data_IF_973434010780
#
_entry.id   IF_973434010780
#
_cell.length_a   1.000
_cell.length_b   1.000
_cell.length_c   1.000
_cell.angle_alpha   90.00
_cell.angle_beta   90.00
_cell.angle_gamma   90.00
#
_symmetry.space_group_name_H-M   'P 1'
#
loop_
_entity.id
_entity.type
_entity.pdbx_description
1 polymer ?
#
# COMPACT_ATOMS: atom_id res chain seq x y z
N UNK A 1 13.54 33.66 -53.78
CA UNK A 1 13.22 33.75 -52.32
C UNK A 1 14.03 32.27 -51.48
N UNK A 2 14.23 32.98 -50.68
CA UNK A 2 16.04 32.12 -49.96
C UNK A 2 14.98 31.15 -48.91
N UNK A 3 15.28 30.19 -48.88
CA UNK A 3 14.49 28.74 -48.11
C UNK A 3 15.32 28.45 -47.78
N UNK A 4 15.79 29.26 -46.06
CA UNK A 4 16.44 28.28 -44.67
C UNK A 4 15.80 27.77 -44.05
N UNK A 5 16.60 26.16 -43.72
CA UNK A 5 15.98 25.63 -42.44
C UNK A 5 16.43 26.27 -41.30
N UNK A 6 15.80 26.89 -40.67
CA UNK A 6 15.86 27.24 -39.25
C UNK A 6 15.25 26.18 -37.75
N UNK A 7 15.91 25.33 -37.02
CA UNK A 7 15.31 24.93 -36.44
C UNK A 7 14.19 25.88 -35.44
N UNK A 8 13.12 25.34 -35.22
CA UNK A 8 11.99 25.42 -34.61
C UNK A 8 12.47 26.09 -33.36
N UNK A 9 11.75 27.16 -32.82
CA UNK A 9 12.35 27.47 -31.38
C UNK A 9 11.87 26.59 -30.54
N UNK A 10 13.00 26.53 -29.44
CA UNK A 10 12.61 25.25 -28.22
C UNK A 10 10.96 26.15 -27.24
N UNK A 11 10.29 24.69 -27.31
CA UNK A 11 9.05 25.37 -26.86
C UNK A 11 9.26 24.58 -24.91
N UNK A 12 10.29 23.99 -24.84
CA UNK A 12 10.41 22.84 -23.75
C UNK A 12 11.66 22.81 -23.32
N UNK A 13 11.67 23.06 -21.91
CA UNK A 13 13.53 22.74 -21.49
C UNK A 13 13.10 21.12 -20.74
N UNK A 14 14.04 20.20 -20.68
CA UNK A 14 14.12 18.88 -19.79
C UNK A 14 15.68 19.20 -19.34
N UNK A 15 15.90 18.60 -18.12
CA UNK A 15 17.08 18.41 -17.23
C UNK A 15 17.31 17.51 -16.26
N UNK A 16 17.99 17.18 -16.23
CA UNK A 16 18.59 16.15 -15.54
C UNK A 16 20.30 16.59 -14.12
N UNK A 17 20.00 16.59 -13.06
CA UNK A 17 20.87 16.81 -12.30
C UNK A 17 21.61 18.13 -12.94
N UNK A 18 20.81 19.18 -13.11
CA UNK A 18 21.27 20.46 -14.19
C UNK A 18 21.91 20.16 -15.27
N UNK A 19 21.87 18.95 -16.36
CA UNK A 19 22.54 18.63 -17.39
C UNK A 19 21.29 18.83 -18.51
N UNK A 20 21.25 19.44 -19.22
CA UNK A 20 20.31 19.23 -20.41
C UNK A 20 19.84 17.78 -21.17
N UNK A 21 18.88 16.88 -21.01
CA UNK A 21 18.44 16.03 -21.37
C UNK A 21 17.30 16.07 -22.30
N UNK A 22 16.95 14.53 -22.94
CA UNK A 22 15.73 14.40 -23.84
C UNK A 22 14.75 13.36 -22.76
N UNK A 23 13.37 13.71 -21.97
CA UNK A 23 12.85 12.98 -21.16
C UNK A 23 11.94 11.84 -22.34
N UNK A 24 12.08 10.31 -22.12
CA UNK A 24 10.85 9.85 -23.11
C UNK A 24 10.58 8.39 -22.02
N UNK A 25 8.70 8.98 -21.83
CA UNK A 25 7.69 8.48 -21.13
C UNK A 25 7.74 6.78 -22.20
N UNK A 26 7.40 6.04 -21.42
CA UNK A 26 7.24 4.59 -21.88
C UNK A 26 6.24 4.57 -21.28
N UNK A 27 4.76 3.56 -22.18
CA UNK A 27 3.62 3.42 -21.39
C UNK A 27 3.54 1.90 -21.93
N UNK A 28 2.98 1.07 -20.84
CA UNK A 28 2.53 -0.41 -21.83
C UNK A 28 1.50 -0.62 -22.23
N UNK A 29 0.72 -1.47 -23.19
CA UNK A 29 -0.20 -2.08 -23.25
C UNK A 29 -1.21 -2.43 -22.05
N UNK A 30 -2.59 -2.27 -21.86
CA UNK A 30 -3.34 -2.77 -21.16
C UNK A 30 -2.79 -4.18 -20.30
N UNK A 31 -2.98 -4.48 -21.90
CA UNK A 31 -2.54 -6.35 -21.89
C UNK A 31 -1.28 -7.40 -21.98
N UNK A 32 -0.30 -6.32 -21.26
CA UNK A 32 1.14 -6.13 -20.72
C UNK A 32 1.36 -6.16 -19.78
N UNK A 33 1.85 -7.13 -18.94
CA UNK A 33 2.38 -6.70 -17.43
C UNK A 33 3.23 -6.15 -17.39
N UNK A 34 3.23 -5.32 -16.93
CA UNK A 34 4.33 -4.14 -16.02
C UNK A 34 5.44 -3.94 -16.00
N UNK A 35 5.84 -5.92 -15.26
CA UNK A 35 7.27 -6.15 -15.09
C UNK A 35 7.65 -6.19 -15.96
N UNK A 36 7.10 -7.54 -17.01
CA UNK A 36 7.58 -7.80 -18.23
C UNK A 36 8.39 -6.65 -19.31
N UNK A 37 7.08 -5.56 -19.52
CA UNK A 37 7.39 -4.56 -20.49
C UNK A 37 8.75 -3.77 -19.97
N UNK A 38 8.96 -3.30 -18.31
CA UNK A 38 9.96 -2.77 -18.12
C UNK A 38 11.19 -3.22 -17.90
N UNK A 39 11.18 -4.88 -17.73
CA UNK A 39 12.08 -5.35 -18.02
C UNK A 39 13.07 -5.79 -19.69
N UNK A 40 11.78 -6.05 -20.60
CA UNK A 40 12.29 -5.85 -21.90
C UNK A 40 12.95 -4.37 -22.58
N UNK A 41 12.08 -3.29 -21.98
CA UNK A 41 12.68 -1.99 -21.79
C UNK A 41 14.00 -1.99 -21.80
N UNK A 42 14.24 -2.11 -20.08
CA UNK A 42 16.08 -2.39 -19.58
C UNK A 42 17.20 -2.82 -20.48
N UNK A 43 16.56 -4.03 -20.42
CA UNK A 43 17.21 -5.44 -21.86
C UNK A 43 17.05 -4.40 -23.26
N UNK A 44 16.66 -4.01 -23.93
CA UNK A 44 17.17 -3.20 -24.90
C UNK A 44 17.67 -1.78 -25.31
N UNK A 45 17.30 -1.16 -23.45
CA UNK A 45 18.29 -0.02 -23.30
C UNK A 45 19.42 -0.35 -23.14
N UNK A 46 20.09 -1.27 -22.56
CA UNK A 46 21.27 -2.26 -22.48
C UNK A 46 22.27 -2.32 -23.74
N UNK A 47 21.30 -3.16 -24.54
CA UNK A 47 21.65 -3.21 -25.82
C UNK A 47 22.03 -1.82 -27.19
N UNK A 48 21.26 -0.68 -26.68
CA UNK A 48 21.43 0.25 -27.53
C UNK A 48 22.78 1.22 -26.69
N UNK A 49 22.94 0.91 -25.73
CA UNK A 49 24.27 1.56 -25.07
C UNK A 49 25.45 0.80 -25.13
N UNK A 50 25.23 -0.44 -24.94
CA UNK A 50 26.53 -0.92 -26.02
C UNK A 50 27.17 -0.95 -27.32
N UNK A 51 25.83 -0.46 -28.28
CA UNK A 51 26.09 -0.24 -29.46
C UNK A 51 26.36 1.32 -29.55
N UNK A 52 25.96 2.02 -28.85
CA UNK A 52 26.31 3.81 -29.15
C UNK A 52 26.71 4.32 -27.51
N UNK A 53 28.15 3.94 -27.01
CA UNK A 53 28.57 4.67 -25.85
C UNK A 53 28.86 5.86 -25.10
N UNK A 54 28.45 6.52 -26.46
CA UNK A 54 28.42 7.90 -26.14
C UNK A 54 26.99 8.56 -25.46
N UNK A 55 26.29 8.12 -25.50
CA UNK A 55 24.55 7.82 -25.30
C UNK A 55 24.52 7.52 -23.68
N UNK A 56 24.03 8.14 -22.78
CA UNK A 56 24.14 7.28 -21.01
C UNK A 56 22.53 7.40 -20.73
N UNK A 57 21.96 6.60 -20.45
CA UNK A 57 20.70 6.19 -20.11
C UNK A 57 20.37 6.31 -18.33
N UNK A 58 19.37 7.31 -17.95
CA UNK A 58 19.24 6.95 -16.19
C UNK A 58 17.68 6.65 -16.37
N UNK A 59 17.13 5.86 -15.42
CA UNK A 59 16.14 5.59 -15.76
C UNK A 59 15.37 5.90 -14.29
N UNK A 60 14.56 7.38 -14.41
CA UNK A 60 14.00 8.33 -13.22
C UNK A 60 13.23 7.57 -13.06
N UNK A 61 12.26 6.91 -13.33
CA UNK A 61 11.25 6.39 -12.67
C UNK A 61 10.58 4.64 -13.47
N UNK A 62 10.54 3.79 -12.49
CA UNK A 62 10.27 2.46 -12.77
C UNK A 62 9.16 1.92 -12.17
N UNK A 63 7.97 1.61 -12.78
CA UNK A 63 6.92 1.14 -12.34
C UNK A 63 6.62 0.17 -11.81
N UNK A 64 7.96 -1.25 -12.45
CA UNK A 64 8.16 -2.39 -11.88
C UNK A 64 8.38 -2.61 -10.63
N UNK A 65 9.30 -1.52 -10.03
CA UNK A 65 9.97 -1.83 -8.74
C UNK A 65 9.27 -1.92 -7.71
N UNK A 66 8.14 -1.07 -7.42
CA UNK A 66 6.99 -0.92 -6.58
C UNK A 66 6.57 -2.56 -6.66
N UNK A 67 6.33 -3.25 -7.67
CA UNK A 67 5.34 -4.20 -7.87
C UNK A 67 6.40 -5.55 -7.15
N UNK A 68 7.33 -5.34 -7.65
CA UNK A 68 8.51 -6.28 -7.26
C UNK A 68 8.87 -6.06 -5.62
N UNK A 69 9.25 -5.37 -5.18
CA UNK A 69 9.25 -5.00 -4.24
C UNK A 69 8.16 -5.47 -2.53
N UNK A 70 6.57 -5.29 -3.45
CA UNK A 70 5.47 -5.62 -2.73
C UNK A 70 5.94 -7.31 -3.21
N UNK A 71 6.29 -7.93 -4.04
CA UNK A 71 6.31 -9.32 -4.59
C UNK A 71 7.54 -9.49 -3.21
N UNK A 72 8.74 -9.01 -2.94
CA UNK A 72 9.83 -9.93 -2.21
C UNK A 72 8.90 -9.65 -0.79
N UNK A 73 8.22 -9.00 -0.14
CA UNK A 73 7.36 -8.36 1.31
C UNK A 73 6.99 -9.50 1.34
N UNK A 74 5.61 -10.01 0.21
CA UNK A 74 5.20 -11.27 0.00
C UNK A 74 5.67 -12.48 0.24
N UNK A 75 6.41 -12.39 -0.22
CA UNK A 75 7.78 -13.96 0.16
C UNK A 75 8.17 -13.79 1.44
N UNK A 76 8.86 -12.75 1.79
CA UNK A 76 9.57 -12.48 3.14
C UNK A 76 8.23 -13.13 4.29
N UNK A 77 7.31 -11.77 4.37
CA UNK A 77 6.36 -12.17 5.47
C UNK A 77 5.81 -13.81 5.24
N UNK A 78 5.61 -13.97 4.19
CA UNK A 78 5.26 -15.79 3.70
C UNK A 78 6.87 -16.58 4.18
N UNK A 79 7.89 -16.44 4.21
CA UNK A 79 8.61 -16.93 4.92
C UNK A 79 8.91 -17.03 6.07
N UNK A 80 8.71 -15.23 6.80
CA UNK A 80 9.09 -15.09 8.16
C UNK A 80 7.33 -15.86 9.05
N UNK A 81 6.50 -15.63 8.60
CA UNK A 81 5.17 -16.83 8.85
C UNK A 81 5.23 -18.16 9.31
N UNK A 82 5.66 -18.47 8.27
CA UNK A 82 6.01 -20.01 8.40
C UNK A 82 7.10 -20.56 9.51
N UNK A 83 8.24 -20.00 9.42
CA UNK A 83 9.10 -19.79 10.52
C UNK A 83 8.89 -20.08 11.72
N UNK A 84 7.95 -18.73 11.87
CA UNK A 84 7.44 -18.34 13.41
C UNK A 84 5.83 -19.29 13.65
N UNK A 85 5.50 -19.59 12.76
CA UNK A 85 4.35 -20.61 12.91
C UNK A 85 4.76 -21.73 13.53
N UNK A 86 5.87 -22.50 13.11
CA UNK A 86 6.12 -23.18 12.89
C UNK A 86 7.22 -23.50 14.18
N UNK A 87 7.82 -22.28 15.18
CA UNK A 87 8.62 -22.27 16.02
C UNK A 87 7.62 -22.21 17.43
N UNK A 88 6.41 -21.59 16.66
CA UNK A 88 5.32 -21.29 18.18
C UNK A 88 4.91 -23.03 17.97
N UNK A 89 4.67 -23.88 17.07
CA UNK A 89 4.06 -25.55 16.71
C UNK A 89 4.86 -26.25 17.79
N UNK A 90 6.05 -25.54 17.52
CA UNK A 90 6.99 -26.98 17.79
C UNK A 90 7.61 -26.56 19.45
N UNK A 91 7.05 -25.11 19.68
CA UNK A 91 6.93 -25.21 21.29
C UNK A 91 5.55 -25.86 21.92
N UNK A 92 4.66 -25.46 21.11
CA UNK A 92 3.65 -26.55 21.91
C UNK A 92 3.33 -27.78 21.85
N UNK A 93 3.81 -28.22 20.64
CA UNK A 93 3.61 -29.96 20.29
C UNK A 93 5.12 -30.96 20.78
N UNK A 94 5.60 -29.99 20.64
CA UNK A 94 7.37 -30.68 20.50
C UNK A 94 7.34 -31.32 19.85
N UNK A 95 6.59 -31.31 18.72
CA UNK A 95 7.43 -32.41 17.39
C UNK A 95 7.42 -31.17 16.29
N UNK A 96 8.61 -31.32 15.48
CA UNK A 96 8.84 -30.68 14.27
C UNK A 96 8.30 -31.25 13.32
N UNK A 97 7.38 -32.31 13.33
CA UNK A 97 7.10 -32.90 11.94
C UNK A 97 5.45 -32.55 12.21
N UNK A 98 4.92 -32.14 13.48
CA UNK A 98 3.51 -31.62 13.77
C UNK A 98 3.72 -30.07 13.23
N UNK A 99 4.79 -29.16 13.66
CA UNK A 99 5.40 -28.00 12.88
C UNK A 99 5.31 -28.03 11.49
N UNK A 100 5.89 -28.69 10.79
CA UNK A 100 5.95 -28.54 9.38
C UNK A 100 4.82 -29.25 8.53
N UNK A 101 3.79 -29.96 9.32
CA UNK A 101 2.81 -30.22 8.46
C UNK A 101 1.79 -28.70 8.74
N UNK A 102 1.87 -28.15 9.24
CA UNK A 102 0.94 -26.73 9.02
C UNK A 102 1.71 -25.81 8.28
N UNK A 103 3.01 -25.96 8.91
CA UNK A 103 3.99 -24.62 8.38
C UNK A 103 3.74 -25.01 6.32
N UNK A 104 3.49 -26.52 5.97
CA UNK A 104 3.74 -26.65 4.55
C UNK A 104 2.36 -26.13 3.83
N UNK A 105 0.75 -26.26 4.57
CA UNK A 105 -0.13 -25.89 4.42
C UNK A 105 -0.20 -24.04 4.23
N UNK A 106 0.75 -23.61 4.66
CA UNK A 106 0.59 -22.29 4.06
C UNK A 106 1.02 -22.01 2.58
N UNK A 107 2.56 -22.10 2.36
CA UNK A 107 2.62 -21.72 0.97
C UNK A 107 1.60 -22.85 -0.25
N UNK A 108 0.77 -23.77 -0.06
CA UNK A 108 0.01 -24.45 -0.62
C UNK A 108 -0.64 -23.57 -0.90
N UNK A 109 -1.33 -23.06 0.58
CA UNK A 109 -3.09 -22.37 0.17
C UNK A 109 -2.65 -21.10 -0.42
N UNK A 110 -1.39 -20.65 -0.16
CA UNK A 110 -1.49 -19.52 -0.86
C UNK A 110 -1.01 -19.69 -2.64
N UNK A 111 -0.66 -20.36 -3.25
CA UNK A 111 -0.43 -21.43 -4.48
C UNK A 111 -2.25 -21.50 -5.21
N UNK A 112 -2.99 -21.92 -4.04
CA UNK A 112 -4.32 -22.50 -4.75
C UNK A 112 -5.13 -20.94 -4.48
N UNK A 113 -4.39 -20.09 -3.69
CA UNK A 113 -5.42 -18.94 -4.20
C UNK A 113 -4.55 -17.99 -5.67
N UNK A 114 -3.42 -18.00 -5.75
CA UNK A 114 -3.02 -17.58 -7.17
C UNK A 114 -3.36 -18.15 -8.35
N UNK A 115 -3.85 -19.41 -7.77
CA UNK A 115 -4.46 -20.23 -8.94
C UNK A 115 -6.18 -19.91 -9.04
N UNK A 116 -6.43 -19.54 -8.14
CA UNK A 116 -7.87 -19.43 -7.95
C UNK A 116 -7.88 -17.57 -8.24
N UNK A 117 -6.91 -16.75 -8.38
CA UNK A 117 -7.17 -15.45 -8.95
C UNK A 117 -6.92 -15.35 -10.17
N UNK A 118 -6.20 -16.48 -10.59
CA UNK A 118 -5.92 -16.33 -11.96
C UNK A 118 -6.90 -16.81 -13.12
N UNK A 119 -7.80 -17.77 -12.30
CA UNK A 119 -9.34 -17.99 -13.34
C UNK A 119 -10.13 -17.15 -13.11
N UNK A 120 -9.86 -16.06 -12.04
CA UNK A 120 -11.23 -14.99 -12.24
C UNK A 120 -10.33 -13.64 -13.17
N UNK A 121 -9.37 -14.16 -13.38
CA UNK A 121 -8.53 -12.92 -14.20
C UNK A 121 -8.31 -12.02 -13.00
N UNK A 122 -8.02 -11.79 -12.11
CA UNK A 122 -7.52 -10.50 -11.08
C UNK A 122 -5.73 -10.81 -11.72
N UNK A 123 -4.82 -9.60 -11.62
CA UNK A 123 -3.66 -9.72 -12.00
C UNK A 123 -2.98 -9.51 -9.92
N UNK A 124 -1.96 -9.80 -10.21
CA UNK A 124 -1.12 -9.27 -8.97
C UNK A 124 -0.52 -7.69 -9.06
N UNK A 125 -1.06 -6.48 -8.04
CA UNK A 125 -0.76 -5.83 -7.99
C UNK A 125 -0.67 -5.39 -6.15
N UNK A 126 -0.40 -3.86 -6.36
CA UNK A 126 -0.18 -3.70 -4.79
C UNK A 126 -1.35 -4.18 -3.60
N UNK A 127 -2.16 -3.84 -4.14
CA UNK A 127 -3.87 -4.14 -3.51
C UNK A 127 -3.62 -5.48 -3.04
N UNK A 128 -3.65 -6.93 -4.41
CA UNK A 128 -4.11 -7.86 -4.28
C UNK A 128 -2.82 -8.45 -3.68
N UNK A 129 -1.37 -7.99 -3.21
CA UNK A 129 -0.04 -8.36 -2.64
C UNK A 129 -0.70 -8.29 -1.42
N UNK A 130 -0.94 -6.93 -1.46
CA UNK A 130 -1.01 -6.41 0.50
C UNK A 130 -2.32 -7.33 0.68
N UNK A 131 -3.63 -7.78 0.11
CA UNK A 131 -4.62 -8.84 0.60
C UNK A 131 -4.31 -10.41 0.63
N UNK A 132 -2.64 -10.37 0.41
CA UNK A 132 -2.26 -12.12 0.30
C UNK A 132 -1.31 -11.97 1.48
N UNK A 133 -1.07 -11.02 2.23
CA UNK A 133 0.01 -10.34 3.50
C UNK A 133 -0.88 -10.69 5.00
N UNK A 134 -1.90 -9.92 4.18
CA UNK A 134 -2.71 -10.38 5.63
C UNK A 134 -3.68 -11.88 5.37
N UNK A 135 -3.96 -12.75 4.04
CA UNK A 135 -4.76 -13.70 4.32
C UNK A 135 -3.53 -14.25 4.76
N UNK A 136 -2.32 -14.63 4.88
CA UNK A 136 -1.00 -15.45 5.46
C UNK A 136 -1.31 -15.55 6.87
N UNK A 137 -1.37 -14.58 7.48
CA UNK A 137 -1.58 -14.61 8.70
C UNK A 137 -2.80 -15.22 8.80
N UNK A 138 -3.90 -15.53 8.52
CA UNK A 138 -5.54 -16.08 8.48
C UNK A 138 -5.54 -17.20 8.56
N UNK A 139 -4.58 -18.00 7.33
CA UNK A 139 -4.31 -19.22 6.69
C UNK A 139 -4.06 -20.38 7.96
N UNK A 140 -3.59 -19.88 8.62
CA UNK A 140 -3.00 -20.68 9.78
C UNK A 140 -4.06 -21.80 10.72
N UNK A 141 -4.56 -20.90 10.82
CA UNK A 141 -5.96 -21.17 12.48
C UNK A 141 -6.38 -22.49 12.03
N UNK A 142 -6.83 -22.80 10.65
CA UNK A 142 -7.91 -23.96 10.40
C UNK A 142 -7.00 -25.14 10.44
N UNK A 143 -5.53 -25.13 9.99
CA UNK A 143 -4.54 -25.74 10.19
C UNK A 143 -4.19 -26.33 11.01
N UNK A 144 -4.23 -25.61 11.96
CA UNK A 144 -3.96 -26.09 13.57
C UNK A 144 -4.69 -26.67 14.16
N UNK A 145 -6.31 -25.96 13.96
CA UNK A 145 -7.01 -26.89 14.72
C UNK A 145 -7.15 -28.41 14.52
N UNK A 146 -7.25 -28.80 13.26
CA UNK A 146 -7.39 -29.75 12.53
C UNK A 146 -6.54 -30.49 12.87
N UNK A 147 -4.83 -30.14 13.09
CA UNK A 147 -4.18 -30.91 13.82
C UNK A 147 -4.50 -31.23 14.97
N UNK A 148 -4.63 -30.23 16.01
CA UNK A 148 -5.04 -29.98 17.15
C UNK A 148 -6.16 -31.75 17.27
N UNK A 149 -7.28 -31.69 17.01
CA UNK A 149 -7.96 -33.12 16.56
C UNK A 149 -7.44 -33.91 16.49
N UNK A 150 -6.64 -33.94 15.70
CA UNK A 150 -6.17 -35.51 15.41
C UNK A 150 -5.52 -36.15 16.68
N UNK A 151 -4.56 -34.93 16.96
CA UNK A 151 -3.39 -35.56 18.28
C UNK A 151 -4.68 -35.98 19.47
N UNK A 152 -5.83 -35.09 19.36
CA UNK A 152 -6.67 -35.59 20.56
C UNK A 152 -6.91 -36.78 20.89
N UNK A 153 -7.66 -36.94 19.13
CA UNK A 153 -8.01 -38.27 18.93
C UNK A 153 -7.55 -39.49 18.66
N UNK A 154 -5.97 -39.32 18.26
CA UNK A 154 -5.01 -40.25 18.25
C UNK A 154 -4.63 -40.62 19.90
N UNK A 155 -5.09 -39.68 21.04
CA UNK A 155 -4.84 -40.38 22.23
C UNK A 155 -6.05 -41.66 22.74
N UNK A 156 -7.17 -41.50 22.04
CA UNK A 156 -8.44 -42.68 22.08
C UNK A 156 -8.07 -43.57 21.17
N UNK A 157 -7.99 -43.53 20.05
CA UNK A 157 -7.85 -44.04 18.62
C UNK A 157 -5.99 -44.59 18.17
N UNK A 158 -5.85 -45.98 18.44
CA UNK A 158 -4.38 -46.04 17.97
C UNK A 158 -4.14 -46.09 16.49
N UNK A 159 -5.13 -46.23 15.28
CA UNK A 159 -4.65 -45.95 14.10
C UNK A 159 -5.05 -44.83 14.21
N UNK A 160 -3.94 -44.08 13.39
CA UNK A 160 -3.65 -42.82 13.01
C UNK A 160 -4.77 -42.34 11.60
N UNK A 161 -4.87 -43.62 10.58
CA UNK A 161 -5.85 -43.49 9.86
C UNK A 161 -7.13 -42.71 10.02
N UNK A 162 -7.55 -43.26 11.10
CA UNK A 162 -8.74 -43.29 11.82
C UNK A 162 -8.54 -42.34 12.88
N UNK A 163 -7.90 -41.78 13.12
CA UNK A 163 -7.45 -40.40 14.71
C UNK A 163 -7.31 -39.20 13.57
N UNK A 164 -7.00 -39.04 12.05
CA UNK A 164 -6.82 -38.20 10.84
C UNK A 164 -8.42 -38.22 10.88
N UNK A 165 -8.87 -38.78 10.43
CA UNK A 165 -10.36 -39.27 9.76
C UNK A 165 -11.30 -38.26 10.77
N UNK A 166 -11.40 -39.25 11.99
CA UNK A 166 -12.21 -38.87 13.09
C UNK A 166 -12.39 -37.20 13.70
N UNK A 167 -11.03 -37.37 13.17
CA UNK A 167 -10.25 -35.86 14.33
C UNK A 167 -11.08 -34.73 13.37
N UNK A 168 -10.48 -34.53 11.78
CA UNK A 168 -11.04 -33.54 11.28
C UNK A 168 -12.64 -33.85 11.01
N UNK A 169 -13.25 -34.86 11.11
CA UNK A 169 -15.28 -34.85 10.92
C UNK A 169 -15.16 -34.31 12.31
N UNK A 170 -14.94 -33.83 13.82
CA UNK A 170 -14.80 -33.48 14.62
C UNK A 170 -15.18 -32.38 14.14
N UNK A 171 -14.03 -31.95 13.85
CA UNK A 171 -14.06 -30.13 13.60
C UNK A 171 -14.29 -29.28 12.25
N UNK A 172 -14.80 -30.14 11.51
CA UNK A 172 -15.18 -29.72 10.03
C UNK A 172 -16.00 -28.61 10.23
N UNK A 173 -17.65 -28.62 10.97
CA UNK A 173 -18.37 -28.24 10.99
C UNK A 173 -17.91 -26.70 11.75
N UNK A 174 -17.36 -26.53 12.76
CA UNK A 174 -16.56 -25.23 12.97
C UNK A 174 -16.08 -24.62 12.07
N UNK A 175 -14.86 -25.41 11.87
CA UNK A 175 -14.00 -24.42 10.77
C UNK A 175 -14.83 -23.96 9.38
N UNK A 176 -15.50 -24.71 8.89
CA UNK A 176 -16.77 -24.10 7.90
C UNK A 176 -17.69 -23.10 8.41
N UNK A 177 -17.86 -23.33 9.51
CA UNK A 177 -18.46 -22.42 10.20
C UNK A 177 -17.39 -20.92 10.24
N UNK A 178 -16.71 -20.97 10.64
CA UNK A 178 -15.81 -20.04 11.20
C UNK A 178 -15.28 -19.54 9.55
N UNK A 179 -14.73 -20.02 9.14
CA UNK A 179 -14.74 -19.66 7.53
C UNK A 179 -15.72 -18.51 6.80
N UNK A 180 -16.72 -19.28 7.00
CA UNK A 180 -18.20 -18.58 5.93
C UNK A 180 -18.20 -17.43 6.89
N UNK A 181 -18.42 -17.26 8.41
CA UNK A 181 -18.38 -16.21 8.85
C UNK A 181 -17.16 -15.07 8.37
N UNK A 182 -15.66 -15.38 8.54
CA UNK A 182 -14.83 -14.44 7.85
C UNK A 182 -14.99 -14.24 6.25
N UNK A 183 -15.47 -14.91 5.43
CA UNK A 183 -15.75 -14.21 4.41
C UNK A 183 -16.84 -13.76 3.92
N UNK A 184 -18.14 -13.51 4.97
CA UNK A 184 -19.23 -12.94 5.01
C UNK A 184 -18.86 -11.53 5.39
N UNK A 185 -17.23 -11.71 6.31
CA UNK A 185 -17.32 -9.70 6.28
C UNK A 185 -16.42 -9.23 5.36
N UNK A 186 -15.73 -10.50 4.52
CA UNK A 186 -14.90 -9.34 3.43
C UNK A 186 -16.12 -9.57 2.21
N UNK A 187 -16.89 -9.89 1.91
CA UNK A 187 -18.18 -10.02 0.75
C UNK A 187 -18.38 -8.60 0.87
N UNK A 188 -18.72 -7.58 1.66
CA UNK A 188 -19.23 -6.52 1.30
C UNK A 188 -18.83 -5.74 0.65
N UNK A 189 -16.99 -5.97 0.90
CA UNK A 189 -16.11 -4.89 0.38
C UNK A 189 -15.91 -5.13 -1.30
N UNK A 190 -15.94 -6.35 -2.00
CA UNK A 190 -16.32 -7.57 -2.83
C UNK A 190 -17.42 -6.61 -4.02
N UNK A 191 -18.52 -5.58 -3.01
CA UNK A 191 -19.79 -5.56 -3.43
C UNK A 191 -19.90 -4.16 -3.69
N UNK A 192 -18.63 -3.33 -3.17
CA UNK A 192 -18.69 -1.54 -3.48
C UNK A 192 -18.52 -1.36 -4.59
N UNK A 193 -19.06 0.13 -4.64
CA UNK A 193 -19.11 0.63 -6.15
C UNK A 193 -18.23 1.86 -6.34
N UNK A 194 -17.93 2.89 -7.30
CA UNK A 194 -17.02 4.17 -7.53
C UNK A 194 -15.61 3.27 -7.70
N UNK A 195 -14.63 4.54 -7.23
CA UNK A 195 -13.15 4.08 -7.51
C UNK A 195 -12.42 3.05 -6.49
N UNK A 196 -13.18 3.52 -5.22
CA UNK A 196 -12.64 2.86 -3.85
C UNK A 196 -13.12 1.32 -4.04
N UNK A 197 -14.14 1.40 -4.63
CA UNK A 197 -15.06 0.04 -5.16
C UNK A 197 -14.81 -0.91 -5.78
N UNK A 198 -13.22 -0.24 -7.15
CA UNK A 198 -12.81 -1.31 -7.88
C UNK A 198 -11.25 -1.68 -6.88
N UNK A 199 -11.06 -0.67 -6.04
CA UNK A 199 -9.81 -1.50 -5.34
C UNK A 199 -9.92 -2.51 -4.35
N UNK A 200 -11.36 -1.95 -3.22
CA UNK A 200 -11.56 -3.45 -1.96
C UNK A 200 -11.91 -4.34 -3.04
N UNK A 201 -13.00 -4.49 -3.80
CA UNK A 201 -13.49 -5.47 -4.66
C UNK A 201 -12.21 -7.00 -4.67
N UNK A 202 -11.15 -6.12 -5.63
CA UNK A 202 -10.13 -7.18 -5.74
C UNK A 202 -9.49 -7.64 -4.40
N UNK A 203 -9.31 -6.67 -2.85
CA UNK A 203 -9.12 -6.88 -2.21
C UNK A 203 -9.78 -8.18 -1.19
N UNK A 204 -10.81 -7.54 -1.51
CA UNK A 204 -11.97 -8.79 -0.68
C UNK A 204 -11.96 -10.30 -1.28
N UNK A 205 -12.05 -10.32 -2.86
CA UNK A 205 -11.46 -11.56 -3.59
C UNK A 205 -10.44 -11.92 -2.90
N UNK A 206 -9.72 -11.77 -3.38
CA UNK A 206 -8.36 -12.11 -2.30
C UNK A 206 -8.65 -12.62 -1.69
N UNK A 207 -8.43 -11.84 0.12
CA UNK A 207 -8.83 -12.49 0.78
C UNK A 207 -9.80 -14.04 1.10
N UNK A 208 -11.29 -13.49 0.32
CA UNK A 208 -11.57 -14.94 0.38
C UNK A 208 -11.34 -15.85 -0.46
N UNK A 209 -10.79 -15.89 -2.07
CA UNK A 209 -9.79 -17.39 -2.35
C UNK A 209 -9.09 -17.87 -1.09
N UNK A 210 -7.99 -16.90 -0.58
CA UNK A 210 -7.63 -17.00 0.36
C UNK A 210 -7.84 -18.28 1.51
N UNK A 211 -9.12 -17.44 1.84
CA UNK A 211 -9.70 -18.30 2.97
C UNK A 211 -10.67 -19.77 2.48
N UNK A 212 -10.73 -19.99 1.08
CA UNK A 212 -11.38 -21.24 0.77
C UNK A 212 -10.17 -22.35 0.49
N UNK A 213 -8.89 -21.66 -0.09
CA UNK A 213 -7.84 -22.51 -0.13
C UNK A 213 -7.18 -23.06 1.53
N UNK A 214 -7.05 -21.98 1.95
CA UNK A 214 -6.60 -22.67 3.43
C UNK A 214 -7.88 -23.34 4.00
N UNK A 215 -9.11 -23.32 3.47
CA UNK A 215 -10.03 -24.62 4.04
C UNK A 215 -9.77 -25.64 3.43
N UNK A 216 -9.64 -26.10 2.00
CA UNK A 216 -9.04 -26.94 1.38
C UNK A 216 -8.20 -27.60 2.04
N UNK A 217 -6.78 -26.93 2.13
CA UNK A 217 -6.10 -27.34 2.53
C UNK A 217 -5.86 -27.99 3.81
N UNK A 218 -6.23 -27.33 4.60
CA UNK A 218 -6.65 -27.27 5.98
C UNK A 218 -7.50 -29.02 6.26
N UNK A 219 -8.24 -29.17 5.37
CA UNK A 219 -9.17 -30.08 5.99
C UNK A 219 -8.84 -31.63 4.77
N UNK A 220 -7.95 -31.73 3.85
CA UNK A 220 -7.42 -32.14 2.97
C UNK A 220 -6.08 -32.89 3.20
N UNK A 221 -4.87 -31.65 3.16
CA UNK A 221 -3.71 -31.74 3.10
C UNK A 221 -3.51 -32.16 4.97
N UNK A 222 -3.76 -31.51 5.51
CA UNK A 222 -3.44 -31.43 7.39
C UNK A 222 -3.90 -33.05 7.48
N UNK A 223 -4.86 -33.82 7.34
CA UNK A 223 -5.21 -34.93 7.72
C UNK A 223 -4.07 -35.90 6.90
N UNK A 224 -4.36 -35.95 5.57
CA UNK A 224 -3.08 -36.54 4.66
C UNK A 224 -1.68 -36.40 5.03
N UNK A 225 -1.46 -35.46 5.46
CA UNK A 225 0.29 -35.55 5.70
C UNK A 225 0.11 -36.01 7.14
N UNK A 226 -0.89 -35.77 8.37
CA UNK A 226 -1.01 -36.03 9.56
C UNK A 226 -0.54 -38.05 9.43
N UNK A 227 -1.30 -38.47 8.46
CA UNK A 227 -1.16 -39.99 8.26
C UNK A 227 0.10 -40.26 7.49
N UNK A 228 1.22 -39.58 6.61
CA UNK A 228 2.13 -39.86 6.12
C UNK A 228 3.90 -39.18 7.13
N UNK A 229 3.83 -38.58 7.73
CA UNK A 229 4.54 -38.27 8.57
C UNK A 229 4.56 -38.75 10.01
N UNK A 230 3.36 -39.61 10.52
CA UNK A 230 3.11 -39.88 11.83
C UNK A 230 3.98 -39.12 12.56
N UNK A 231 2.82 -37.57 13.13
CA UNK A 231 3.80 -36.89 14.66
C UNK A 231 3.63 -37.26 15.56
N UNK A 232 4.19 -36.90 16.56
CA UNK A 232 4.16 -37.31 17.91
C UNK A 232 3.95 -36.21 18.86
N UNK A 233 2.58 -36.05 19.30
CA UNK A 233 2.38 -35.23 20.61
C UNK A 233 3.48 -35.16 21.82
N UNK A 234 4.85 -34.57 22.00
CA UNK A 234 5.23 -34.96 23.48
C UNK A 234 4.40 -34.29 24.75
N UNK A 235 4.59 -35.28 25.66
CA UNK A 235 4.23 -35.02 27.11
C UNK A 235 5.29 -34.19 27.45
N UNK A 236 5.02 -33.20 28.96
CA UNK A 236 5.83 -32.73 29.85
C UNK A 236 7.16 -31.66 29.19
N UNK A 237 6.35 -30.88 27.91
CA UNK A 237 7.17 -29.58 27.79
C UNK A 237 7.60 -28.40 28.73
N UNK A 238 9.03 -28.48 28.59
CA UNK A 238 9.31 -27.19 29.57
C UNK A 238 7.83 -25.82 29.78
N UNK A 239 7.24 -25.50 28.72
CA UNK A 239 6.06 -24.47 28.27
C UNK A 239 4.63 -24.97 29.07
N UNK A 240 4.43 -26.19 29.63
CA UNK A 240 3.24 -27.06 30.29
C UNK A 240 3.67 -26.29 31.25
N UNK A 241 4.40 -26.01 32.36
CA UNK A 241 4.79 -25.26 33.68
C UNK A 241 3.88 -24.05 33.38
N UNK A 242 4.46 -23.11 32.45
CA UNK A 242 4.57 -21.65 32.57
C UNK A 242 2.75 -21.65 32.16
N UNK A 243 2.40 -22.63 31.09
CA UNK A 243 0.61 -22.38 30.72
C UNK A 243 0.03 -22.76 31.56
N UNK A 244 0.34 -23.77 32.69
CA UNK A 244 -0.45 -24.19 33.94
C UNK A 244 -0.62 -22.87 34.84
N UNK A 245 0.33 -22.38 35.13
CA UNK A 245 0.58 -20.96 35.74
C UNK A 245 -0.25 -19.95 35.37
N UNK A 246 -0.24 -19.50 33.82
CA UNK A 246 -1.12 -18.86 33.13
C UNK A 246 -2.84 -19.29 33.04
N UNK A 247 -3.11 -20.47 32.97
CA UNK A 247 -4.48 -21.31 33.08
C UNK A 247 -4.89 -20.61 34.43
N UNK A 248 -4.39 -20.74 35.41
CA UNK A 248 -4.54 -21.07 37.07
C UNK A 248 -4.93 -19.62 37.74
N UNK A 249 -3.92 -18.72 36.85
CA UNK A 249 -4.03 -16.95 36.98
C UNK A 249 -5.22 -16.56 36.15
N UNK A 250 -5.10 -17.06 34.80
CA UNK A 250 -6.63 -16.71 33.97
C UNK A 250 -7.80 -17.05 34.76
N UNK A 251 -8.19 -18.63 35.31
CA UNK A 251 -9.50 -18.95 36.12
C UNK A 251 -9.65 -18.16 37.09
N UNK A 252 -8.42 -17.76 38.27
CA UNK A 252 -8.78 -16.46 38.91
C UNK A 252 -9.51 -15.66 38.48
N UNK A 253 -8.99 -14.76 37.27
CA UNK A 253 -9.64 -13.85 37.16
C UNK A 253 -10.63 -13.53 36.68
N UNK A 254 -11.09 -14.50 35.44
CA UNK A 254 -12.36 -15.18 35.07
C UNK A 254 -13.06 -15.49 36.31
N UNK A 255 -12.98 -16.36 37.54
CA UNK A 255 -13.90 -16.36 38.27
C UNK A 255 -14.53 -15.50 39.34
N UNK A 256 -13.35 -13.92 39.51
CA UNK A 256 -13.57 -12.90 39.90
C UNK A 256 -14.72 -11.94 38.98
N UNK A 257 -13.97 -11.88 37.72
CA UNK A 257 -14.95 -11.07 36.57
C UNK A 257 -16.66 -11.56 36.48
N UNK A 258 -16.10 -12.88 36.51
CA UNK A 258 -17.98 -13.45 36.68
C UNK A 258 -18.94 -13.53 37.85
N UNK A 259 -18.55 -13.13 38.67
CA UNK A 259 -18.43 -12.49 40.31
C UNK A 259 -19.33 -11.19 39.98
N UNK A 260 -18.45 -10.29 39.44
CA UNK A 260 -19.22 -8.90 39.09
C UNK A 260 -19.31 -8.57 37.87
N UNK A 261 -20.55 -9.39 37.18
CA UNK A 261 -20.51 -9.08 36.11
C UNK A 261 -21.40 -8.18 35.43
N UNK A 262 -22.14 -7.39 36.15
CA UNK A 262 -22.45 -6.18 36.00
C UNK A 262 -21.29 -4.92 35.98
N UNK A 263 -20.40 -5.24 36.79
CA UNK A 263 -19.16 -4.53 36.55
C UNK A 263 -18.80 -4.19 35.85
N UNK A 264 -18.72 -5.73 34.78
CA UNK A 264 -17.26 -5.67 33.68
C UNK A 264 -18.54 -5.61 32.20
N UNK A 265 -19.87 -5.34 32.46
CA UNK A 265 -20.72 -5.29 31.30
C UNK A 265 -20.46 -3.15 31.80
N UNK A 266 -20.77 -2.89 32.79
CA UNK A 266 -20.31 -1.29 32.74
C UNK A 266 -18.87 -0.78 32.31
N UNK A 267 -18.09 -1.43 32.14
CA UNK A 267 -16.35 -1.27 31.74
C UNK A 267 -16.91 -1.37 30.78
N UNK A 268 -17.34 -2.13 29.85
CA UNK A 268 -17.50 -2.72 28.65
C UNK A 268 -18.33 -1.56 27.74
N UNK A 269 -19.18 -1.03 28.54
CA UNK A 269 -20.33 -0.28 27.63
C UNK A 269 -19.41 1.10 27.99
N UNK A 270 -18.95 1.93 28.91
CA UNK A 270 -17.67 2.53 29.25
C UNK A 270 -16.54 2.79 28.49
N UNK A 271 -16.26 1.90 27.86
CA UNK A 271 -15.29 1.94 26.83
C UNK A 271 -15.57 1.94 25.34
N UNK A 272 -16.74 1.40 25.14
CA UNK A 272 -17.41 1.29 23.80
C UNK A 272 -17.97 3.04 23.43
N UNK A 273 -18.54 3.62 24.54
CA UNK A 273 -19.14 4.77 24.29
C UNK A 273 -17.47 5.99 24.49
N UNK A 274 -16.68 5.72 25.19
CA UNK A 274 -15.42 5.72 25.11
C UNK A 274 -14.44 6.32 24.21
N UNK A 275 -14.71 5.10 22.85
CA UNK A 275 -14.13 4.72 22.12
C UNK A 275 -14.74 5.93 20.84
N UNK A 276 -16.04 5.26 21.03
CA UNK A 276 -17.37 6.31 19.99
C UNK A 276 -16.76 8.11 19.81
N UNK A 277 -16.68 8.64 21.47
CA UNK A 277 -16.05 9.79 21.63
C UNK A 277 -14.89 10.08 20.84
N UNK A 278 -13.84 9.67 20.95
CA UNK A 278 -12.49 9.61 20.66
C UNK A 278 -13.12 9.60 19.08
N UNK A 279 -13.27 8.51 18.45
CA UNK A 279 -13.58 8.32 17.32
C UNK A 279 -13.74 9.93 16.36
N UNK A 280 -14.52 10.56 16.91
CA UNK A 280 -15.15 11.69 16.66
C UNK A 280 -14.18 12.54 16.64
N UNK A 281 -12.20 12.31 17.09
CA UNK A 281 -11.66 13.36 17.13
C UNK A 281 -10.38 13.21 16.43
N UNK A 282 -10.34 12.11 15.16
CA UNK A 282 -9.67 11.03 14.26
C UNK A 282 -9.98 12.36 13.13
N UNK A 283 -9.10 12.63 12.49
CA UNK A 283 -9.08 13.23 11.33
C UNK A 283 -9.85 12.20 9.96
N UNK A 284 -10.50 12.40 9.17
CA UNK A 284 -11.12 11.24 8.25
C UNK A 284 -10.12 11.65 6.47
N UNK A 285 -9.40 11.07 6.50
CA UNK A 285 -8.44 10.81 4.90
C UNK A 285 -8.62 9.23 4.51
N UNK A 286 -9.14 9.52 3.30
CA UNK A 286 -9.30 8.37 2.04
C UNK A 286 -8.24 7.59 2.14
N UNK A 287 -7.24 7.94 1.75
CA UNK A 287 -5.68 7.61 1.93
C UNK A 287 -4.64 8.24 2.54
N UNK A 288 -3.77 8.07 3.59
CA UNK A 288 -2.41 8.56 3.89
C UNK A 288 -1.69 9.24 3.12
N UNK A 289 -1.10 10.13 3.47
CA UNK A 289 0.30 10.57 2.27
C UNK A 289 1.24 9.09 2.63
N UNK A 290 1.58 8.49 1.76
CA UNK A 290 2.68 7.91 1.65
C UNK A 290 4.11 8.70 1.28
N UNK A 291 5.15 8.12 2.45
CA UNK A 291 6.23 8.91 2.25
C UNK A 291 7.37 8.20 0.91
N UNK A 292 7.27 8.90 0.05
CA UNK A 292 7.22 7.71 -1.50
C UNK A 292 8.70 8.25 -1.41
N UNK A 293 9.53 9.37 -0.74
CA UNK A 293 10.62 9.88 -0.85
C UNK A 293 11.05 11.12 -2.16
N UNK A 294 9.76 11.34 -2.52
CA UNK A 294 9.25 12.46 -4.26
C UNK A 294 9.02 13.56 -3.55
N UNK A 295 9.69 14.63 -4.15
CA UNK A 295 9.03 16.01 -3.61
C UNK A 295 8.78 16.84 -4.95
N UNK A 296 8.00 17.30 -5.78
CA UNK A 296 7.59 17.62 -6.72
C UNK A 296 7.36 19.19 -6.60
N UNK A 297 7.95 20.87 -7.05
CA UNK A 297 7.81 21.53 -7.29
C UNK A 297 7.15 21.86 -8.33
N UNK A 298 6.16 23.06 -8.36
CA UNK A 298 5.17 23.16 -9.38
C UNK A 298 5.01 24.69 -9.60
N UNK A 299 5.75 25.31 -11.01
CA UNK A 299 5.47 26.32 -10.59
C UNK A 299 4.69 27.11 -12.42
N UNK A 300 3.50 27.85 -11.83
CA UNK A 300 2.78 28.11 -12.89
C UNK A 300 3.13 29.64 -13.42
N UNK A 301 3.29 29.89 -14.16
CA UNK A 301 3.31 31.09 -14.79
C UNK A 301 2.22 31.69 -15.48
N UNK A 302 2.06 32.77 -15.64
CA UNK A 302 1.30 33.60 -16.34
C UNK A 302 1.50 33.46 -17.95
N UNK A 303 -0.12 33.42 -18.67
CA UNK A 303 -0.03 33.26 -19.92
C UNK A 303 1.03 33.87 -21.11
N UNK A 304 1.34 33.42 -21.50
CA UNK A 304 2.83 34.55 -22.01
C UNK A 304 4.15 34.97 -21.57
N UNK A 305 4.77 34.36 -20.37
CA UNK A 305 6.28 34.55 -19.85
C UNK A 305 6.96 33.55 -20.96
N UNK A 306 7.66 34.24 -21.49
CA UNK A 306 8.96 33.74 -22.05
C UNK A 306 9.81 32.63 -21.16
N UNK A 307 9.86 31.15 -22.57
CA UNK A 307 10.78 30.10 -21.72
C UNK A 307 12.08 30.69 -20.93
N UNK A 308 12.96 31.63 -21.39
CA UNK A 308 14.01 32.31 -20.33
C UNK A 308 13.66 32.61 -19.42
N UNK A 309 12.35 33.78 -18.92
CA UNK A 309 12.02 33.45 -17.35
C UNK A 309 11.73 32.56 -16.89
N UNK A 310 11.19 31.69 -17.23
CA UNK A 310 10.44 30.21 -16.69
C UNK A 310 11.35 29.13 -15.79
N UNK A 311 13.16 29.45 -17.00
CA UNK A 311 13.78 28.80 -16.86
C UNK A 311 14.76 29.40 -16.03
N UNK A 312 14.84 31.14 -15.77
CA UNK A 312 15.66 31.31 -14.74
C UNK A 312 14.86 31.43 -13.34
N UNK A 313 13.31 31.11 -13.05
CA UNK A 313 12.94 30.84 -12.11
C UNK A 313 13.14 29.04 -11.43
N UNK A 314 13.20 28.35 -12.27
CA UNK A 314 13.46 26.82 -12.29
C UNK A 314 15.34 26.86 -11.43
N UNK A 315 16.00 27.56 -12.60
CA UNK A 315 17.45 27.69 -11.68
C UNK A 315 17.58 27.90 -10.29
N UNK A 316 16.49 28.63 -9.67
CA UNK A 316 16.57 28.72 -8.06
C UNK A 316 16.42 27.66 -7.20
N UNK A 317 14.89 26.71 -8.21
CA UNK A 317 14.61 25.91 -7.78
C UNK A 317 15.60 24.38 -7.60
N UNK A 318 16.57 24.41 -8.52
CA UNK A 318 17.37 23.81 -9.11
C UNK A 318 18.35 23.93 -7.67
N UNK A 319 19.16 24.76 -7.32
CA UNK A 319 19.64 25.55 -6.32
C UNK A 319 19.28 24.74 -5.00
N UNK A 320 18.35 25.36 -4.77
CA UNK A 320 17.74 24.57 -3.76
C UNK A 320 17.55 22.74 -3.14
N UNK A 321 17.67 22.58 -4.60
CA UNK A 321 17.54 20.73 -4.35
C UNK A 321 18.76 20.22 -4.62
N UNK A 322 20.27 21.32 -4.89
CA UNK A 322 21.55 20.90 -4.97
C UNK A 322 22.26 20.77 -3.47
N UNK A 323 21.77 22.40 -2.78
CA UNK A 323 22.11 22.72 -1.65
C UNK A 323 21.39 21.39 -0.52
N UNK A 324 20.02 20.52 -0.80
CA UNK A 324 19.41 19.05 -0.29
C UNK A 324 20.43 18.31 0.34
N UNK A 325 20.95 17.93 1.43
CA UNK A 325 21.31 16.81 1.55
C UNK A 325 20.60 15.62 1.20
N UNK A 326 19.54 15.65 1.24
CA UNK A 326 18.74 14.37 1.41
C UNK A 326 17.99 14.15 0.17
N UNK A 327 18.51 14.63 -1.01
CA UNK A 327 18.08 14.69 -2.62
C UNK A 327 19.57 13.79 -3.21
N UNK A 328 18.67 12.73 -3.86
CA UNK A 328 19.74 11.81 -4.43
C UNK A 328 19.28 12.18 -5.71
N UNK A 329 18.72 12.87 -6.42
CA UNK A 329 18.49 13.65 -7.99
C UNK A 329 17.74 14.40 -8.17
N UNK A 330 18.15 15.46 -9.10
CA UNK A 330 16.26 15.80 -9.15
C UNK A 330 16.25 15.73 -10.96
N UNK A 331 15.30 16.31 -11.51
CA UNK A 331 14.76 17.05 -12.73
C UNK A 331 13.18 17.54 -12.61
N UNK A 332 13.94 18.06 -14.28
CA UNK A 332 13.13 19.66 -14.63
C UNK A 332 12.64 19.37 -15.84
N UNK A 333 11.19 20.06 -15.72
CA UNK A 333 10.70 20.23 -16.98
C UNK A 333 9.52 21.04 -17.26
N UNK A 334 9.91 21.80 -18.54
CA UNK A 334 9.42 22.96 -18.65
C UNK A 334 8.67 22.74 -19.72
N UNK A 335 7.09 23.03 -19.77
CA UNK A 335 6.43 22.89 -20.70
C UNK A 335 5.05 23.51 -21.10
N UNK A 336 4.68 24.64 -22.10
CA UNK A 336 4.02 25.59 -22.28
C UNK A 336 4.37 26.79 -20.83
N UNK A 337 2.95 26.92 -20.21
CA UNK A 337 2.95 27.77 -19.00
C UNK A 337 3.60 27.05 -17.48
N UNK A 338 3.97 25.52 -17.53
CA UNK A 338 3.97 25.20 -16.04
C UNK A 338 5.61 24.47 -16.33
N UNK A 339 6.49 24.51 -15.25
CA UNK A 339 7.36 24.48 -15.22
C UNK A 339 7.11 23.06 -13.42
N UNK A 340 7.67 22.01 -13.84
CA UNK A 340 7.93 21.07 -12.70
C UNK A 340 9.65 20.46 -12.25
N UNK A 341 10.15 20.88 -11.07
CA UNK A 341 11.31 20.25 -10.56
C UNK A 341 10.33 19.06 -9.78
N UNK A 342 10.90 17.69 -10.49
CA UNK A 342 10.87 16.48 -9.50
C UNK A 342 12.08 16.32 -8.50
N UNK A 343 12.35 16.33 -7.22
CA UNK A 343 13.93 15.61 -6.42
C UNK A 343 12.81 14.53 -5.83
N UNK A 344 13.91 13.35 -5.98
CA UNK A 344 13.91 12.01 -5.48
C UNK A 344 14.85 12.34 -4.08
N UNK A 345 14.25 11.66 -3.06
CA UNK A 345 15.17 11.63 -1.88
C UNK A 345 15.63 10.83 -1.80
N UNK A 346 17.29 10.29 -0.98
CA UNK A 346 17.65 9.05 -0.51
C UNK A 346 16.98 8.42 0.58
N UNK A 347 17.12 6.99 0.13
CA UNK A 347 16.35 6.25 0.98
C UNK A 347 16.54 6.53 2.87
N UNK A 348 17.79 6.46 3.02
CA UNK A 348 18.25 6.63 4.38
C UNK A 348 18.31 8.68 4.68
N UNK A 349 17.80 9.16 5.18
CA UNK A 349 17.13 10.56 4.99
C UNK A 349 17.21 10.89 6.82
N UNK A 350 17.82 11.99 7.16
CA UNK A 350 17.60 12.96 7.71
C UNK A 350 15.91 13.64 8.19
N UNK A 351 15.69 13.88 7.11
CA UNK A 351 14.00 14.84 7.23
C UNK A 351 12.98 13.69 6.87
N UNK A 352 11.79 13.88 6.97
CA UNK A 352 10.42 13.13 6.03
C UNK A 352 10.33 13.99 4.79
N UNK A 353 10.28 13.09 3.64
CA UNK A 353 9.60 14.04 2.55
C UNK A 353 8.59 14.95 3.44
N UNK A 354 7.85 15.43 4.27
CA UNK A 354 6.36 16.04 4.55
C UNK A 354 7.38 17.38 5.06
N UNK A 355 8.41 16.91 6.30
CA UNK A 355 9.65 18.04 6.76
C UNK A 355 10.05 18.84 5.58
N UNK A 356 10.76 17.88 4.82
CA UNK A 356 11.20 18.70 3.41
C UNK A 356 10.22 19.79 2.41
N UNK A 357 8.75 19.06 2.07
CA UNK A 357 7.74 19.92 1.97
C UNK A 357 7.33 21.10 2.45
N UNK A 358 7.55 21.05 3.93
CA UNK A 358 7.05 21.93 4.74
C UNK A 358 8.45 23.13 4.66
N UNK A 359 9.62 22.82 4.85
CA UNK A 359 10.66 23.43 4.64
C UNK A 359 10.86 24.26 3.02
N UNK A 360 10.18 23.72 2.42
CA UNK A 360 10.53 24.36 0.83
C UNK A 360 9.36 25.03 0.66
N UNK A 361 7.92 25.11 0.94
CA UNK A 361 6.62 25.84 1.37
C UNK A 361 7.22 27.38 2.00
N UNK A 362 7.79 27.22 3.30
CA UNK A 362 8.36 28.40 3.81
C UNK A 362 8.86 29.00 2.74
N UNK A 363 10.03 28.62 1.84
CA UNK A 363 10.92 28.92 0.84
C UNK A 363 10.07 29.77 -0.29
N UNK A 364 8.80 29.03 -0.95
CA UNK A 364 7.43 29.31 -1.75
C UNK A 364 7.42 30.44 -1.39
N UNK A 365 6.10 30.83 -0.46
CA UNK A 365 5.82 31.87 0.69
C UNK A 365 6.50 32.89 0.70
N UNK A 366 8.04 32.99 0.52
CA UNK A 366 8.53 34.17 0.35
C UNK A 366 8.76 34.59 -0.95
N UNK A 367 8.14 33.90 -2.16
CA UNK A 367 8.45 34.19 -3.39
C UNK A 367 6.63 34.78 -3.90
N UNK A 368 6.68 36.34 -3.91
CA UNK A 368 5.36 36.32 -4.51
C UNK A 368 5.14 36.87 -5.59
N UNK A 369 6.42 36.80 -6.79
CA UNK A 369 6.42 36.97 -7.79
C UNK A 369 5.82 35.87 -8.95
N UNK A 370 5.82 34.32 -8.00
CA UNK A 370 5.52 33.16 -8.42
C UNK A 370 4.59 32.43 -8.28
N UNK A 371 3.50 31.70 -8.97
CA UNK A 371 2.86 30.65 -8.13
C UNK A 371 3.59 29.63 -7.89
N UNK A 372 4.16 29.46 -6.87
CA UNK A 372 4.60 28.15 -6.67
C UNK A 372 3.90 26.78 -5.50
N UNK A 373 3.70 25.92 -6.09
CA UNK A 373 3.39 24.88 -5.48
C UNK A 373 3.94 23.75 -4.89
N UNK A 374 4.83 22.91 -3.72
CA UNK A 374 5.23 22.13 -3.44
C UNK A 374 4.72 21.10 -2.95
N UNK A 375 4.57 19.53 -3.59
CA UNK A 375 4.16 18.83 -2.69
C UNK A 375 5.13 17.37 -2.59
N UNK A 376 4.06 16.50 -1.83
CA UNK A 376 5.02 14.77 -1.96
C UNK A 376 4.44 14.49 -2.81
N UNK A 377 5.09 13.99 -4.31
CA UNK A 377 4.98 13.38 -5.43
C UNK A 377 5.24 12.12 -5.01
N UNK A 378 4.47 11.61 -4.34
CA UNK A 378 4.42 9.59 -4.83
C UNK A 378 2.93 9.32 -5.55
N UNK A 379 3.42 8.14 -5.57
CA UNK A 379 2.54 7.38 -6.83
C UNK A 379 1.31 8.71 -7.64
N UNK A 380 1.33 7.95 -8.94
CA UNK A 380 -0.04 8.97 -9.43
C UNK A 380 -1.39 8.71 -8.42
N UNK A 381 -1.48 7.32 -7.99
CA UNK A 381 -2.90 7.52 -7.20
C UNK A 381 -2.69 8.96 -5.60
N UNK A 382 -1.79 9.28 -5.38
CA UNK A 382 -1.67 10.07 -4.54
C UNK A 382 -2.22 11.64 -4.96
N UNK A 383 -1.10 11.54 -6.42
CA UNK A 383 -1.72 12.93 -7.24
C UNK A 383 -3.22 13.45 -7.54
N UNK A 384 -3.37 12.00 -8.01
CA UNK A 384 -4.79 11.73 -8.76
C UNK A 384 -5.75 12.15 -7.40
N UNK A 385 -5.62 11.75 -6.05
CA UNK A 385 -6.51 12.24 -5.05
C UNK A 385 -6.27 13.17 -4.25
N UNK A 386 -4.96 13.61 -4.37
CA UNK A 386 -4.82 15.01 -3.73
C UNK A 386 -5.16 16.14 -4.54
N UNK A 387 -6.07 16.45 -5.27
CA UNK A 387 -6.65 16.93 -5.55
C UNK A 387 -7.76 17.43 -4.53
N UNK A 388 -7.70 17.12 -3.40
CA UNK A 388 -8.84 17.53 -2.76
C UNK A 388 -9.39 19.00 -2.32
N UNK A 389 -9.39 19.30 -4.05
CA UNK A 389 -10.28 20.77 -4.39
C UNK A 389 -11.51 20.95 -4.12
N UNK A 390 -12.07 21.59 -2.99
CA UNK A 390 -13.38 22.14 -2.85
C UNK A 390 -13.80 23.21 -4.47
N UNK A 391 -14.29 22.56 -5.43
CA UNK A 391 -14.55 23.51 -6.49
C UNK A 391 -15.44 24.37 -6.30
N UNK A 392 -15.41 25.59 -6.54
CA UNK A 392 -17.15 26.46 -6.40
C UNK A 392 -17.10 27.03 -7.68
N UNK A 393 -18.19 26.26 -8.40
CA UNK A 393 -18.63 27.43 -9.89
C UNK A 393 -19.40 28.71 -9.73
N UNK A 394 -18.88 30.31 -9.72
CA UNK A 394 -19.68 31.41 -9.72
C UNK A 394 -20.62 31.35 -11.19
N UNK A 395 -21.55 31.65 -11.49
CA UNK A 395 -22.19 31.82 -12.46
C UNK A 395 -23.22 33.30 -12.51
N UNK A 396 -22.58 34.37 -13.54
CA UNK A 396 -22.91 35.33 -13.74
C UNK A 396 -23.07 35.98 -15.12
N UNK A 397 -23.76 36.89 -15.55
CA UNK A 397 -24.09 37.42 -17.21
C UNK A 397 -22.93 38.85 -17.12
N UNK A 398 -22.37 39.30 -15.98
CA UNK A 398 -21.03 40.14 -15.95
C UNK A 398 -19.75 39.66 -15.53
N UNK A 399 -18.85 39.77 -16.44
CA UNK A 399 -17.48 39.26 -15.96
C UNK A 399 -17.08 40.30 -14.73
N UNK A 400 -17.21 41.05 -14.49
CA UNK A 400 -16.53 42.22 -14.21
C UNK A 400 -16.97 42.15 -12.61
N UNK A 401 -18.46 41.96 -12.31
CA UNK A 401 -19.10 41.54 -11.12
C UNK A 401 -19.08 40.31 -10.66
N UNK A 402 -18.39 38.90 -11.51
CA UNK A 402 -18.19 37.78 -11.42
C UNK A 402 -16.39 37.87 -10.68
N UNK A 403 -15.71 38.81 -11.16
CA UNK A 403 -14.15 38.71 -10.88
C UNK A 403 -14.17 39.27 -9.23
N UNK A 404 -15.46 40.01 -8.98
CA UNK A 404 -15.32 40.62 -7.96
C UNK A 404 -15.83 39.83 -6.69
N UNK A 405 -17.12 39.17 -7.13
CA UNK A 405 -17.25 38.28 -6.25
C UNK A 405 -16.70 36.97 -6.23
N UNK A 406 -15.38 36.57 -7.04
CA UNK A 406 -14.39 35.45 -6.78
C UNK A 406 -13.21 36.04 -6.10
N UNK A 407 -12.98 37.52 -5.93
CA UNK A 407 -12.27 37.91 -5.14
C UNK A 407 -12.63 38.20 -3.24
N UNK A 408 -13.66 38.62 -3.41
CA UNK A 408 -14.61 38.55 -2.23
C UNK A 408 -14.46 37.20 -1.59
N UNK A 409 -14.93 36.12 -2.30
CA UNK A 409 -15.13 34.99 -1.79
C UNK A 409 -13.69 34.33 -1.26
N UNK A 410 -12.80 34.36 -2.18
CA UNK A 410 -11.64 33.93 -2.14
C UNK A 410 -10.70 34.90 -0.81
N UNK A 411 -11.19 36.03 -0.55
CA UNK A 411 -10.62 36.56 0.61
C UNK A 411 -11.54 35.96 2.09
N UNK A 412 -12.67 35.73 1.92
CA UNK A 412 -12.81 35.29 2.98
C UNK A 412 -12.71 33.40 3.23
N UNK A 413 -12.85 33.03 2.12
CA UNK A 413 -12.46 31.11 2.19
C UNK A 413 -10.96 31.26 3.21
N UNK A 414 -10.31 32.08 2.74
CA UNK A 414 -8.69 31.89 2.69
C UNK A 414 -8.31 32.23 4.84
N UNK A 415 -9.45 33.11 4.73
CA UNK A 415 -9.60 33.08 6.54
C UNK A 415 -10.00 31.64 7.29
N UNK A 416 -10.62 30.88 6.75
CA UNK A 416 -10.85 29.58 6.97
C UNK A 416 -9.73 28.69 7.83
N UNK A 417 -9.56 28.48 9.08
CA UNK A 417 -8.47 27.20 9.69
C UNK A 417 -8.56 25.56 8.88
N UNK A 418 -7.40 25.85 8.29
CA UNK A 418 -7.75 24.52 7.41
C UNK A 418 -7.34 25.23 5.96
N UNK A 419 -7.36 26.19 5.26
CA UNK A 419 -7.18 26.24 3.81
C UNK A 419 -5.66 26.87 4.09
N UNK A 420 -5.03 25.97 2.55
CA UNK A 420 -3.57 26.74 2.38
C UNK A 420 -3.52 27.25 1.27
N UNK A 421 -4.46 27.15 0.78
CA UNK A 421 -4.02 28.13 -0.75
C UNK A 421 -5.85 28.02 -1.38
N UNK A 422 -6.10 29.15 -2.18
CA UNK A 422 -7.16 29.12 -2.80
C UNK A 422 -6.85 30.08 -4.50
N UNK A 423 -7.51 29.06 -5.45
CA UNK A 423 -7.00 29.24 -7.12
C UNK A 423 -8.41 30.38 -7.34
N UNK A 424 -8.16 30.93 -8.08
CA UNK A 424 -9.07 32.17 -8.92
C UNK A 424 -9.08 31.96 -10.43
N UNK A 425 -10.00 30.88 -11.32
CA UNK A 425 -9.81 30.68 -12.96
C UNK A 425 -9.63 31.97 -13.57
N UNK A 426 -10.44 33.16 -13.20
CA UNK A 426 -10.42 34.54 -13.18
C UNK A 426 -8.72 35.66 -13.50
N UNK A 427 -7.99 35.22 -12.29
CA UNK A 427 -6.94 36.39 -12.25
C UNK A 427 -5.90 35.42 -13.32
N UNK A 428 -6.07 33.78 -13.42
CA UNK A 428 -5.08 33.48 -14.16
C UNK A 428 -5.33 34.04 -16.12
N UNK A 429 -6.25 34.40 -15.93
CA UNK A 429 -6.79 35.23 -17.58
C UNK A 429 -6.58 36.42 -17.75
N UNK A 430 -5.76 37.72 -17.17
CA UNK A 430 -5.74 38.56 -17.66
C UNK A 430 -4.07 38.96 -17.95
#
# INVERSE_FOLDING_TARGET
ANVTTASKDATSISRYNGQDNVSIGIKNKSSAGTVNACKDVKEKLQQIQAENPAIEFEVTYDASSSIISSLTSVAETLLLGVVLTMAVLFLFFGDFKASLIVGASMPISLFLTLILMSMMGFSMNIVTLGSLVIAIGMMVDASIVVIESCFRRQKSTPDLKQAALEGTKEVTASIIASTITTIVVYLPLATMKGLSGQMFEQLGFTIVFAMLASLIAAMMLVPLFYTVFKPKEKENLPIDKLLKKFTTWYQKILRKLMKRRKTVVGVAVALMIGTVLLAGTLDMELIPAADEGVVAVTVNFRSGTTLEKEDEALKLWEQIAEEEPDVEFYSVSISGSSATLTADLIKKRTLTTAQIVDKWNEIAAGMTDMDVTVTSSGSSMSSMMSTSSYEIDLQGNDRAELAQAAEDLQAEIEKIDGVVKTENSLVNST
#
